data_IF_235421476700
#
_entry.id   IF_235421476700
#
_cell.length_a   1.000
_cell.length_b   1.000
_cell.length_c   1.000
_cell.angle_alpha   90.00
_cell.angle_beta   90.00
_cell.angle_gamma   90.00
#
_symmetry.space_group_name_H-M   'P 1'
#
loop_
_entity.id
_entity.type
_entity.pdbx_description
1 polymer ?
#
# COMPACT_ATOMS: atom_id res chain seq x y z
N UNK A 1 -27.30 10.17 -10.46
CA UNK A 1 -27.05 10.21 -8.99
C UNK A 1 -25.35 10.85 -10.12
N UNK A 2 -25.11 9.61 -11.25
CA UNK A 2 -23.54 9.95 -11.47
C UNK A 2 -23.18 11.45 -12.06
N UNK A 3 -24.24 11.86 -12.78
CA UNK A 3 -24.06 13.43 -13.51
C UNK A 3 -24.52 14.25 -12.49
N UNK A 4 -25.39 14.35 -11.05
CA UNK A 4 -25.18 14.63 -10.13
C UNK A 4 -23.80 14.86 -9.44
N UNK A 5 -22.81 13.74 -9.36
CA UNK A 5 -22.02 13.35 -8.71
C UNK A 5 -20.36 14.26 -9.07
N UNK A 6 -21.12 14.48 -11.14
CA UNK A 6 -20.19 15.21 -11.84
C UNK A 6 -19.87 16.28 -11.35
N UNK A 7 -21.30 16.55 -11.27
CA UNK A 7 -21.27 18.40 -11.07
C UNK A 7 -20.81 18.75 -9.88
N UNK A 8 -21.33 17.81 -8.68
CA UNK A 8 -20.93 18.14 -7.39
C UNK A 8 -18.57 18.31 -7.52
N UNK A 9 -17.99 17.17 -8.34
CA UNK A 9 -17.27 17.14 -8.18
C UNK A 9 -16.51 18.11 -8.66
N UNK A 10 -16.77 18.97 -9.98
CA UNK A 10 -16.83 19.86 -10.67
C UNK A 10 -16.48 21.18 -9.95
N UNK A 11 -17.43 21.32 -8.62
CA UNK A 11 -16.92 22.19 -7.66
C UNK A 11 -16.05 22.01 -6.96
N UNK A 12 -15.88 20.79 -6.28
CA UNK A 12 -15.06 21.11 -5.39
C UNK A 12 -13.41 19.91 -5.55
N UNK A 13 -13.57 19.65 -6.63
CA UNK A 13 -11.81 18.64 -7.17
C UNK A 13 -10.83 19.37 -6.93
N UNK A 14 -10.94 20.92 -6.38
CA UNK A 14 -9.50 21.48 -6.14
C UNK A 14 -9.34 21.51 -4.86
N UNK A 15 -10.50 20.42 -3.64
CA UNK A 15 -10.13 20.43 -2.26
C UNK A 15 -10.16 19.06 -2.22
N UNK A 16 -10.03 18.38 -2.90
CA UNK A 16 -9.69 16.95 -2.31
C UNK A 16 -8.50 16.20 -3.17
N UNK A 17 -7.83 15.23 -3.37
CA UNK A 17 -6.94 14.86 -4.08
C UNK A 17 -7.05 13.72 -4.79
N UNK A 18 -8.30 12.28 -4.04
CA UNK A 18 -8.56 11.17 -4.51
C UNK A 18 -10.18 10.95 -4.96
N UNK A 19 -10.67 10.18 -5.59
CA UNK A 19 -12.10 9.98 -5.99
C UNK A 19 -11.69 8.37 -5.86
N UNK A 20 -12.96 7.71 -4.84
CA UNK A 20 -12.59 6.51 -4.38
C UNK A 20 -14.00 6.07 -5.90
N UNK A 21 -13.54 5.14 -6.26
CA UNK A 21 -14.75 5.16 -7.27
C UNK A 21 -14.84 3.14 -7.34
N UNK A 22 -16.36 3.17 -6.55
CA UNK A 22 -17.12 1.58 -5.93
C UNK A 22 -17.46 0.73 -7.23
N UNK A 23 -17.55 -0.48 -7.26
CA UNK A 23 -18.15 -0.84 -8.00
C UNK A 23 -17.36 -1.06 -9.51
N UNK A 24 -16.36 -0.76 -9.68
CA UNK A 24 -15.48 -0.27 -10.77
C UNK A 24 -15.08 -1.22 -11.74
N UNK A 25 -15.90 -1.37 -13.11
CA UNK A 25 -15.73 -2.33 -13.89
C UNK A 25 -16.69 -3.26 -13.58
N UNK A 26 -17.90 -3.70 -12.82
CA UNK A 26 -18.41 -4.29 -12.58
C UNK A 26 -19.90 -4.26 -14.35
N UNK A 27 -20.20 -3.00 -14.68
CA UNK A 27 -21.39 -2.85 -15.55
C UNK A 27 -20.29 -2.99 -16.85
N UNK A 28 -19.29 -1.65 -16.75
CA UNK A 28 -19.06 -0.98 -18.19
C UNK A 28 -17.77 -1.13 -18.18
N UNK A 29 -16.99 -2.43 -17.70
CA UNK A 29 -15.72 -2.06 -17.62
C UNK A 29 -14.95 -1.25 -17.89
N UNK A 30 -13.92 -1.27 -17.68
CA UNK A 30 -12.85 -0.36 -18.36
C UNK A 30 -13.01 1.10 -18.86
N UNK A 31 -14.21 1.01 -19.04
CA UNK A 31 -14.97 1.87 -19.83
C UNK A 31 -15.40 3.33 -18.81
N UNK A 32 -15.52 2.87 -17.75
CA UNK A 32 -15.68 3.87 -16.28
C UNK A 32 -14.92 4.93 -15.86
N UNK A 33 -14.09 4.22 -15.70
CA UNK A 33 -11.84 4.80 -15.65
C UNK A 33 -11.92 5.43 -16.77
N UNK A 34 -11.96 5.29 -17.47
CA UNK A 34 -11.49 5.40 -19.20
C UNK A 34 -12.34 6.70 -19.08
N UNK A 35 -13.34 7.10 -18.74
CA UNK A 35 -14.44 8.42 -19.29
C UNK A 35 -14.14 9.17 -17.96
N UNK A 36 -14.34 9.20 -17.14
CA UNK A 36 -14.01 9.70 -15.86
C UNK A 36 -12.49 10.23 -15.88
N UNK A 37 -11.57 9.64 -16.04
CA UNK A 37 -9.96 10.03 -16.69
C UNK A 37 -10.06 11.38 -17.62
N UNK A 38 -11.02 10.95 -18.70
CA UNK A 38 -11.28 11.74 -19.73
C UNK A 38 -11.64 13.26 -19.50
N UNK A 39 -12.90 13.02 -18.70
CA UNK A 39 -13.26 13.81 -18.13
C UNK A 39 -12.82 14.83 -16.48
N UNK A 40 -12.03 13.82 -15.61
CA UNK A 40 -10.92 15.17 -15.01
C UNK A 40 -9.89 15.62 -15.88
N UNK A 41 -9.88 15.20 -16.77
CA UNK A 41 -8.15 16.08 -17.80
C UNK A 41 -9.24 17.18 -18.12
N UNK A 42 -10.23 16.87 -18.69
CA UNK A 42 -11.10 18.01 -19.56
C UNK A 42 -11.50 19.15 -18.82
N UNK A 43 -11.34 18.89 -17.57
CA UNK A 43 -11.65 20.23 -16.29
C UNK A 43 -10.28 20.66 -15.37
N UNK A 44 -9.45 20.25 -15.93
CA UNK A 44 -8.19 20.52 -15.61
C UNK A 44 -7.65 19.98 -14.26
N UNK A 45 -7.98 18.90 -13.96
CA UNK A 45 -8.28 18.46 -12.59
C UNK A 45 -7.09 17.48 -12.05
N UNK A 46 -6.52 17.35 -11.27
CA UNK A 46 -5.43 16.83 -10.85
C UNK A 46 -5.57 15.53 -9.82
N UNK A 47 -7.01 15.40 -9.89
CA UNK A 47 -7.38 14.16 -8.78
C UNK A 47 -7.14 12.60 -9.30
N UNK A 48 -6.65 12.08 -8.58
CA UNK A 48 -6.19 10.52 -8.86
C UNK A 48 -7.69 9.66 -8.30
N UNK A 49 -8.01 8.65 -9.58
CA UNK A 49 -8.84 7.64 -9.18
C UNK A 49 -8.56 6.50 -8.56
N UNK A 50 -9.08 5.73 -7.01
CA UNK A 50 -8.42 4.70 -6.33
C UNK A 50 -10.09 3.98 -6.84
N UNK A 51 -10.05 3.25 -8.04
CA UNK A 51 -11.44 1.93 -7.86
C UNK A 51 -11.54 1.07 -7.11
N UNK A 52 -12.37 0.51 -6.39
CA UNK A 52 -12.93 -1.01 -5.79
C UNK A 52 -12.81 -1.85 -6.38
N UNK A 53 -11.99 -2.56 -6.18
CA UNK A 53 -11.56 -4.01 -7.06
C UNK A 53 -12.92 -5.24 -6.02
N UNK A 54 -14.17 -5.10 -5.98
CA UNK A 54 -14.82 -5.83 -5.16
C UNK A 54 -15.74 -6.87 -5.82
N UNK A 55 -15.37 -7.20 -7.18
CA UNK A 55 -16.08 -8.27 -8.01
C UNK A 55 -15.42 -9.10 -8.58
N UNK A 56 -15.28 -10.33 -9.05
CA UNK A 56 -14.42 -11.59 -9.99
C UNK A 56 -14.45 -10.39 -11.39
N UNK A 57 -15.54 -9.67 -11.46
CA UNK A 57 -15.06 -9.63 -13.36
C UNK A 57 -14.33 -8.48 -12.81
N UNK A 58 -14.21 -7.62 -12.20
CA UNK A 58 -13.32 -6.35 -12.10
C UNK A 58 -12.02 -6.84 -12.06
N UNK A 59 -11.87 -7.94 -10.59
CA UNK A 59 -10.50 -8.46 -10.76
C UNK A 59 -9.95 -9.15 -11.97
N UNK A 60 -10.89 -9.69 -13.16
CA UNK A 60 -10.37 -10.34 -14.61
C UNK A 60 -9.85 -8.60 -15.57
N UNK A 61 -10.36 -8.03 -15.21
CA UNK A 61 -9.97 -6.36 -16.14
C UNK A 61 -9.25 -5.80 -15.08
N UNK A 62 -8.32 -6.45 -14.23
CA UNK A 62 -7.55 -5.55 -13.46
C UNK A 62 -6.71 -4.37 -13.69
N UNK A 63 -5.78 -4.92 -14.84
CA UNK A 63 -5.28 -4.72 -15.74
C UNK A 63 -5.44 -3.69 -16.66
N UNK A 64 -6.95 -3.74 -16.89
CA UNK A 64 -7.17 -2.63 -17.79
C UNK A 64 -7.35 -1.69 -16.85
N UNK A 65 -8.21 -1.69 -15.85
CA UNK A 65 -8.54 -0.60 -15.15
C UNK A 65 -7.30 0.23 -14.45
N UNK A 66 -6.45 -0.37 -14.35
CA UNK A 66 -4.73 0.48 -14.07
C UNK A 66 -4.39 0.73 -14.95
N UNK A 67 -4.81 0.83 -16.36
CA UNK A 67 -3.75 1.63 -17.27
C UNK A 67 -3.89 3.07 -17.09
N UNK A 68 -4.69 3.83 -17.00
CA UNK A 68 -4.97 5.14 -16.72
C UNK A 68 -4.23 5.88 -15.98
N UNK A 69 -3.49 6.74 -16.20
CA UNK A 69 -2.03 7.63 -15.38
C UNK A 69 -2.67 8.18 -14.06
N UNK A 70 -4.26 8.31 -14.15
CA UNK A 70 -4.93 9.06 -12.76
C UNK A 70 -5.20 7.58 -11.80
N UNK A 71 -5.43 6.43 -11.82
CA UNK A 71 -4.89 5.21 -11.28
C UNK A 71 -3.84 5.46 -10.84
N UNK A 72 -3.72 5.64 -9.33
CA UNK A 72 -2.39 5.48 -8.42
C UNK A 72 -2.51 4.42 -7.83
N UNK A 73 -3.58 4.00 -7.19
CA UNK A 73 -3.71 2.72 -6.00
C UNK A 73 -5.51 1.83 -6.61
N UNK A 74 -5.44 1.04 -6.39
CA UNK A 74 -6.71 0.14 -6.35
C UNK A 74 -6.87 -0.08 -4.92
N UNK A 75 -8.23 -0.54 -4.60
CA UNK A 75 -8.67 -1.13 -3.44
C UNK A 75 -9.41 -2.48 -3.60
N UNK A 76 -9.40 -3.22 -2.53
CA UNK A 76 -10.00 -4.38 -2.73
C UNK A 76 -11.13 -4.34 -1.75
N UNK A 77 -11.98 -4.54 -2.20
CA UNK A 77 -13.41 -4.80 -1.46
C UNK A 77 -13.59 -5.98 -0.91
N UNK A 78 -12.89 -6.70 -0.09
CA UNK A 78 -13.38 -7.91 0.78
C UNK A 78 -14.54 -8.66 0.67
N UNK A 79 -15.44 -7.92 1.38
CA UNK A 79 -16.95 -8.12 1.46
C UNK A 79 -17.62 -8.30 0.25
N UNK A 80 -17.66 -7.37 0.09
CA UNK A 80 -18.50 -7.58 -1.96
C UNK A 80 -17.83 -8.98 -2.44
N UNK A 81 -16.85 -8.18 -2.57
CA UNK A 81 -15.82 -9.54 -3.39
C UNK A 81 -16.12 -11.17 -3.05
N UNK A 82 -16.37 -11.19 -1.52
CA UNK A 82 -16.63 -12.74 -0.44
C UNK A 82 -18.26 -13.14 -1.03
N UNK A 83 -18.94 -11.88 -0.96
CA UNK A 83 -20.37 -11.90 -1.50
C UNK A 83 -20.69 -12.64 -2.45
N UNK A 84 -20.08 -12.08 -4.06
CA UNK A 84 -20.13 -12.82 -5.20
C UNK A 84 -19.55 -13.60 -5.42
N UNK A 85 -18.77 -14.05 -4.83
CA UNK A 85 -18.07 -15.34 -5.01
C UNK A 85 -18.87 -16.52 -3.56
N UNK A 86 -19.47 -16.48 -3.15
CA UNK A 86 -20.35 -17.22 -2.33
C UNK A 86 -19.42 -17.57 -1.08
N UNK A 87 -18.20 -16.98 -0.83
CA UNK A 87 -17.44 -17.21 0.49
C UNK A 87 -17.81 -16.83 1.58
N UNK A 88 -17.52 -17.44 2.88
CA UNK A 88 -18.09 -17.15 4.15
C UNK A 88 -16.73 -16.52 4.65
N UNK A 89 -16.81 -15.39 5.11
CA UNK A 89 -15.64 -14.89 5.90
C UNK A 89 -15.36 -15.15 7.37
N UNK A 90 -14.62 -16.40 7.32
CA UNK A 90 -14.30 -16.88 9.27
C UNK A 90 -14.46 -15.70 10.28
N UNK A 91 -14.74 -16.34 11.39
CA UNK A 91 -14.15 -15.11 12.99
C UNK A 91 -12.46 -15.03 12.64
N UNK A 92 -11.50 -15.87 12.11
CA UNK A 92 -10.29 -15.97 11.82
C UNK A 92 -10.40 -14.83 11.07
N UNK A 93 -10.84 -14.17 10.04
CA UNK A 93 -11.00 -13.29 8.86
C UNK A 93 -11.07 -14.05 7.16
N UNK A 94 -10.62 -13.08 6.49
CA UNK A 94 -10.63 -13.43 5.37
C UNK A 94 -9.33 -13.58 4.57
N UNK A 95 -8.13 -13.83 5.41
CA UNK A 95 -6.53 -13.76 4.62
C UNK A 95 -6.61 -15.43 4.23
N UNK A 96 -7.44 -16.40 4.87
CA UNK A 96 -7.16 -18.05 4.08
C UNK A 96 -8.08 -17.82 2.91
N UNK A 97 -8.83 -17.48 3.06
CA UNK A 97 -10.29 -17.63 1.51
C UNK A 97 -9.27 -16.85 0.62
N UNK A 98 -9.13 -15.55 0.82
CA UNK A 98 -9.22 -14.35 -0.28
C UNK A 98 -7.52 -14.03 -0.67
N UNK A 99 -6.47 -15.01 0.06
CA UNK A 99 -5.02 -14.46 -0.17
C UNK A 99 -4.54 -14.51 -1.46
N UNK A 100 -5.24 -15.59 -2.63
CA UNK A 100 -5.08 -15.89 -3.24
C UNK A 100 -5.53 -14.62 -4.25
N UNK A 101 -6.33 -13.80 -4.40
CA UNK A 101 -6.86 -12.95 -5.03
C UNK A 101 -6.07 -11.40 -4.55
N UNK A 102 -5.54 -11.34 -3.34
CA UNK A 102 -4.94 -10.48 -3.02
C UNK A 102 -3.77 -10.51 -3.71
N UNK A 103 -3.24 -11.36 -3.81
CA UNK A 103 -1.83 -11.75 -4.70
C UNK A 103 -2.06 -11.60 -6.03
N UNK A 104 -3.09 -11.69 -6.90
CA UNK A 104 -3.41 -12.19 -7.80
C UNK A 104 -3.09 -10.48 -8.29
N UNK A 105 -4.01 -9.40 -7.63
CA UNK A 105 -4.19 -8.40 -7.63
C UNK A 105 -3.18 -7.70 -7.12
N UNK A 106 -2.13 -7.65 -5.97
CA UNK A 106 -0.75 -7.00 -5.99
C UNK A 106 0.31 -7.15 -7.13
N UNK A 107 -0.04 -8.17 -7.81
CA UNK A 107 1.27 -9.04 -9.17
C UNK A 107 0.75 -7.94 -10.24
N UNK A 108 -0.37 -7.52 -10.64
CA UNK A 108 -0.94 -7.08 -11.61
C UNK A 108 -0.79 -5.44 -11.29
N UNK A 109 -0.81 -5.20 -9.82
CA UNK A 109 -0.60 -3.43 -9.55
C UNK A 109 0.73 -3.56 -9.79
N UNK A 110 1.76 -4.52 -9.15
CA UNK A 110 3.08 -4.41 -9.75
C UNK A 110 3.45 -4.09 -11.04
N UNK A 111 2.97 -4.94 -11.46
CA UNK A 111 3.10 -4.79 -13.27
C UNK A 111 2.89 -3.28 -13.35
N UNK A 112 2.02 -3.09 -12.76
CA UNK A 112 1.69 -1.45 -13.67
C UNK A 112 1.96 -0.63 -12.67
N UNK A 113 3.07 -0.79 -11.99
CA UNK A 113 3.55 0.56 -10.93
C UNK A 113 2.90 0.70 -10.29
N UNK A 114 1.58 0.06 -9.88
CA UNK A 114 0.31 0.39 -9.12
C UNK A 114 0.20 0.34 -7.60
N UNK A 115 -0.22 0.40 -6.67
CA UNK A 115 0.01 0.22 -5.19
C UNK A 115 -1.47 -0.30 -5.07
N UNK A 116 -2.06 -1.22 -3.95
CA UNK A 116 -2.87 -2.27 -3.58
C UNK A 116 -3.38 -1.79 -2.44
N UNK A 117 -4.45 -1.15 -1.81
CA UNK A 117 -4.91 -0.77 -0.66
C UNK A 117 -6.06 -1.87 -0.17
N UNK A 118 -5.64 -2.52 1.29
CA UNK A 118 -5.89 -4.04 1.53
C UNK A 118 -7.42 -3.44 2.29
N UNK A 119 -8.33 -4.75 2.57
CA UNK A 119 -9.70 -4.44 2.95
C UNK A 119 -9.91 -3.83 4.39
N UNK A 120 -11.15 -3.75 4.47
CA UNK A 120 -11.35 -2.79 5.71
C UNK A 120 -11.90 -4.14 6.71
N UNK A 121 -11.74 -4.21 7.97
CA UNK A 121 -12.18 -4.75 8.87
C UNK A 121 -13.74 -4.18 9.93
N UNK A 122 -14.46 -4.75 9.90
CA UNK A 122 -15.72 -4.53 10.43
C UNK A 122 -15.96 -4.68 11.90
N UNK A 123 -14.64 -5.47 12.75
CA UNK A 123 -14.55 -5.15 14.08
C UNK A 123 -14.13 -4.17 14.57
N UNK A 124 -15.05 -3.43 15.23
CA UNK A 124 -14.87 -2.22 15.97
C UNK A 124 -14.09 -2.41 17.13
N UNK A 125 -12.23 -2.00 17.34
CA UNK A 125 -11.94 -1.35 18.16
C UNK A 125 -12.24 -0.80 19.47
N UNK A 126 -12.01 -0.80 20.85
CA UNK A 126 -12.77 0.37 21.66
C UNK A 126 -11.51 1.21 22.01
N UNK A 127 -10.01 0.80 21.74
CA UNK A 127 -9.69 1.54 22.01
C UNK A 127 -8.41 1.61 21.02
N UNK A 128 -8.01 3.02 20.92
CA UNK A 128 -6.74 3.24 19.89
C UNK A 128 -5.21 3.23 20.41
N UNK A 129 -4.64 2.50 19.62
CA UNK A 129 -3.25 2.65 19.97
C UNK A 129 -2.56 3.72 20.04
N UNK A 130 -1.76 4.02 20.88
CA UNK A 130 -0.63 5.39 21.45
C UNK A 130 0.19 5.93 19.86
N UNK A 131 0.40 7.21 20.10
CA UNK A 131 0.96 7.35 19.06
C UNK A 131 2.36 7.20 19.68
N UNK A 132 3.27 6.89 20.28
CA UNK A 132 4.47 6.18 21.30
C UNK A 132 4.70 4.48 20.47
N UNK A 133 3.91 4.19 20.08
CA UNK A 133 4.16 2.69 20.09
C UNK A 133 4.39 2.74 18.93
N UNK A 134 5.77 2.86 18.81
CA UNK A 134 6.49 2.93 17.15
C UNK A 134 7.15 1.42 16.71
N UNK A 135 7.39 0.54 17.51
CA UNK A 135 8.02 -0.68 17.34
C UNK A 135 7.33 -1.50 17.52
N UNK A 136 7.18 -2.76 16.79
CA UNK A 136 6.58 -3.87 16.93
C UNK A 136 6.63 -4.31 18.29
N UNK A 137 7.92 -4.56 18.86
CA UNK A 137 7.70 -4.94 20.21
C UNK A 137 6.86 -4.23 21.31
N UNK A 138 6.57 -2.95 20.66
CA UNK A 138 5.97 -1.92 22.14
C UNK A 138 4.19 -2.28 21.68
N UNK A 139 3.96 -2.23 20.35
CA UNK A 139 2.70 -3.00 19.91
C UNK A 139 2.15 -4.14 20.34
N UNK A 140 2.80 -5.38 20.38
CA UNK A 140 2.68 -6.42 21.01
C UNK A 140 2.45 -6.24 22.64
N UNK A 141 3.44 -5.35 23.15
CA UNK A 141 3.12 -5.15 24.50
C UNK A 141 2.01 -4.70 25.26
N UNK A 142 1.50 -3.49 24.58
CA UNK A 142 0.35 -3.13 24.12
C UNK A 142 -0.79 -3.42 23.77
N UNK A 143 -0.76 -4.60 22.91
CA UNK A 143 -1.90 -5.60 23.10
C UNK A 143 -2.29 -6.51 23.92
N UNK A 144 -1.04 -7.06 24.07
CA UNK A 144 -1.44 -8.06 25.81
C UNK A 144 -1.68 -7.36 26.61
N UNK A 145 -1.57 -6.09 27.48
CA UNK A 145 -2.06 -5.41 28.16
C UNK A 145 -3.54 -5.04 28.47
N UNK A 146 -3.70 -4.42 27.09
CA UNK A 146 -5.09 -3.45 26.37
C UNK A 146 -5.75 -3.67 25.61
N UNK A 147 -5.22 -4.31 24.61
CA UNK A 147 -5.55 -5.34 23.11
C UNK A 147 -6.77 -5.90 23.32
N UNK A 148 -7.79 -5.56 22.75
CA UNK A 148 -9.31 -6.54 22.42
C UNK A 148 -9.10 -7.54 21.29
N UNK A 149 -9.47 -8.24 20.94
CA UNK A 149 -9.63 -9.66 20.11
C UNK A 149 -9.49 -8.52 19.10
N UNK A 150 -10.32 -7.53 18.63
CA UNK A 150 -10.56 -7.21 17.18
C UNK A 150 -9.30 -5.97 17.22
N UNK A 151 -8.54 -5.62 18.07
CA UNK A 151 -7.19 -4.97 18.04
C UNK A 151 -6.04 -5.81 17.35
N UNK A 152 -6.25 -6.85 18.19
CA UNK A 152 -5.53 -7.54 17.91
C UNK A 152 -5.46 -8.47 16.30
N UNK A 153 -6.69 -8.23 15.98
CA UNK A 153 -6.95 -8.96 14.34
C UNK A 153 -6.87 -8.28 13.26
N UNK A 154 -6.95 -6.70 13.44
CA UNK A 154 -6.98 -5.65 12.78
C UNK A 154 -5.34 -5.59 12.84
N UNK A 155 -4.38 -5.77 13.47
CA UNK A 155 -3.18 -5.39 13.82
C UNK A 155 -2.69 -6.37 12.97
N UNK A 156 -2.94 -8.46 13.17
CA UNK A 156 -2.47 -9.00 12.32
C UNK A 156 -2.61 -9.28 10.94
N UNK A 157 -3.93 -8.71 10.59
CA UNK A 157 -4.04 -8.59 9.14
C UNK A 157 -3.61 -7.48 8.55
N UNK A 158 -3.10 -6.22 8.71
CA UNK A 158 -2.28 -4.86 8.39
C UNK A 158 -0.86 -5.76 8.27
N UNK A 159 -0.26 -6.50 9.13
CA UNK A 159 1.14 -6.93 9.32
C UNK A 159 0.95 -7.79 8.07
N UNK A 160 0.12 -8.90 7.46
CA UNK A 160 -0.19 -9.56 6.50
C UNK A 160 -0.14 -9.25 5.47
N UNK A 161 -1.17 -8.35 5.25
CA UNK A 161 -0.79 -7.39 3.69
C UNK A 161 -0.13 -6.60 3.17
N UNK A 162 0.68 -5.83 4.48
CA UNK A 162 1.99 -5.45 4.35
C UNK A 162 3.10 -6.41 4.02
N UNK A 163 3.03 -7.63 4.61
CA UNK A 163 4.39 -8.80 3.95
C UNK A 163 3.25 -9.14 2.69
N UNK A 164 2.43 -9.11 2.14
CA UNK A 164 1.90 -9.45 0.76
C UNK A 164 2.36 -8.51 -0.41
N UNK A 165 2.89 -6.84 -0.19
CA UNK A 165 3.30 -5.88 -0.68
C UNK A 165 2.37 -4.83 -0.62
N UNK A 166 1.43 -4.61 -0.45
CA UNK A 166 0.23 -3.59 0.01
C UNK A 166 0.40 -2.67 0.62
N UNK A 167 0.53 -1.61 0.25
CA UNK A 167 0.71 -0.20 0.47
C UNK A 167 -0.14 0.35 1.74
N UNK A 168 -1.44 -0.13 2.15
CA UNK A 168 -1.93 0.52 3.38
C UNK A 168 -3.22 -0.46 2.88
N UNK A 169 -3.77 0.37 3.94
CA UNK A 169 -5.59 -0.82 4.41
C UNK A 169 -6.28 0.36 4.76
N UNK A 170 -7.63 0.02 4.10
CA UNK A 170 -8.97 0.37 4.72
C UNK A 170 -9.27 0.55 5.91
N UNK A 171 -9.65 1.86 6.38
CA UNK A 171 -10.06 1.91 8.24
C UNK A 171 -11.48 2.10 8.28
N UNK A 172 -12.52 1.53 9.07
CA UNK A 172 -13.87 2.27 9.04
C UNK A 172 -14.14 2.84 10.72
N UNK A 173 -12.49 2.99 11.33
CA UNK A 173 -12.88 3.37 12.61
C UNK A 173 -11.70 4.36 12.81
N UNK A 174 -11.58 5.34 13.67
CA UNK A 174 -10.20 6.14 13.49
C UNK A 174 -9.47 5.33 14.58
N UNK A 175 -10.08 4.58 15.56
CA UNK A 175 -9.11 3.47 16.30
C UNK A 175 -8.22 2.59 15.62
N UNK A 176 -8.57 2.47 14.33
CA UNK A 176 -7.61 1.65 13.66
C UNK A 176 -6.61 2.34 12.51
N UNK A 177 -6.01 3.32 12.84
CA UNK A 177 -5.47 4.39 11.72
C UNK A 177 -3.89 4.27 12.68
N UNK A 178 -4.10 4.05 13.95
CA UNK A 178 -2.73 4.03 14.32
C UNK A 178 -1.74 2.59 14.21
N UNK A 179 -3.24 1.50 14.62
CA UNK A 179 -2.71 0.22 14.48
C UNK A 179 -2.21 -0.11 13.03
N UNK A 180 -2.81 0.63 12.14
CA UNK A 180 -2.69 0.66 10.66
C UNK A 180 -1.56 0.95 9.85
N UNK A 181 -1.17 2.05 10.65
CA UNK A 181 0.47 2.99 10.25
C UNK A 181 1.61 2.23 10.76
N UNK A 182 1.69 2.04 12.12
CA UNK A 182 2.52 1.12 12.40
C UNK A 182 2.85 -0.20 11.43
N UNK A 183 1.33 -0.52 11.52
CA UNK A 183 1.49 -2.28 11.05
C UNK A 183 2.30 -1.59 9.25
N UNK A 184 1.81 -0.61 8.63
CA UNK A 184 2.84 -0.21 7.25
C UNK A 184 4.13 0.21 7.42
N UNK A 185 4.25 0.82 8.11
CA UNK A 185 5.58 2.14 8.06
C UNK A 185 6.76 1.17 8.88
N UNK A 186 7.86 1.28 8.12
CA UNK A 186 9.15 0.19 8.67
C UNK A 186 9.54 1.07 10.31
N UNK A 187 9.68 0.38 11.13
CA UNK A 187 10.16 0.99 12.14
C UNK A 187 11.63 1.16 11.91
N UNK A 188 11.58 2.50 13.10
CA UNK A 188 13.27 2.92 13.49
C UNK A 188 14.36 2.09 13.29
N UNK A 189 14.03 0.57 13.81
CA UNK A 189 15.01 -0.28 13.75
C UNK A 189 15.47 -1.40 12.77
N UNK A 190 14.44 -1.40 11.89
CA UNK A 190 14.45 -2.00 10.23
C UNK A 190 15.27 -0.78 9.38
N UNK A 191 14.87 0.64 9.51
CA UNK A 191 15.34 1.74 8.83
C UNK A 191 16.54 1.58 9.04
N UNK A 192 16.74 1.46 10.38
CA UNK A 192 18.53 1.30 10.58
C UNK A 192 19.12 0.43 10.17
N UNK A 193 18.87 -0.72 10.19
CA UNK A 193 19.08 -1.72 9.47
C UNK A 193 19.74 -1.64 7.92
N UNK A 194 18.40 -1.19 7.29
CA UNK A 194 18.87 -1.14 6.27
C UNK A 194 19.78 -0.21 5.61
N UNK A 195 19.42 0.61 5.84
CA UNK A 195 21.26 2.15 6.10
C UNK A 195 22.05 1.48 6.45
N UNK A 196 22.13 0.73 7.05
CA UNK A 196 23.70 0.14 7.37
C UNK A 196 23.76 -0.84 6.34
N UNK A 197 23.28 -1.84 5.85
CA UNK A 197 23.08 -2.72 4.61
C UNK A 197 23.84 -1.94 3.27
N UNK A 198 23.17 -0.76 3.23
CA UNK A 198 23.68 -0.16 1.49
C UNK A 198 24.63 0.77 2.18
N UNK A 199 25.03 1.18 3.10
CA UNK A 199 26.42 1.88 3.50
C UNK A 199 27.54 0.17 3.44
N UNK A 200 27.63 -0.58 3.51
CA UNK A 200 28.16 -1.69 3.38
C UNK A 200 28.57 -1.99 2.08
N UNK A 201 27.21 -2.09 1.33
CA UNK A 201 26.88 -2.25 -0.20
C UNK A 201 27.86 -1.36 -0.90
N UNK A 202 27.46 0.11 -0.63
CA UNK A 202 28.31 1.18 -1.17
C UNK A 202 30.29 0.77 -0.96
N UNK A 203 30.34 0.64 0.23
CA UNK A 203 31.88 0.56 0.59
C UNK A 203 32.14 -0.43 -0.05
N UNK A 204 32.14 -1.77 -0.15
CA UNK A 204 32.18 -2.79 -0.97
C UNK A 204 32.20 -2.22 -2.42
N UNK A 205 31.97 -1.28 -2.82
CA UNK A 205 31.30 -1.06 -4.32
C UNK A 205 30.70 -2.75 -5.09
N UNK A 206 29.68 -2.88 -4.15
CA UNK A 206 28.77 -4.49 -4.41
C UNK A 206 27.46 -3.90 -4.85
N UNK A 207 27.55 -2.52 -4.67
CA UNK A 207 25.31 -2.03 -4.67
C UNK A 207 24.93 -2.46 -6.48
N UNK A 208 25.24 -2.43 -7.52
CA UNK A 208 25.06 -2.86 -8.69
C UNK A 208 25.58 -4.40 -9.23
N UNK A 209 26.76 -4.77 -8.98
CA UNK A 209 27.15 -6.00 -9.16
C UNK A 209 28.06 -6.49 -7.99
N UNK A 210 28.16 -7.82 -7.42
CA UNK A 210 28.52 -8.50 -6.03
C UNK A 210 27.84 -8.87 -5.32
N UNK A 211 28.13 -8.74 -4.05
CA UNK A 211 27.95 -9.68 -2.82
C UNK A 211 28.45 -8.96 -1.52
N UNK A 212 28.20 -9.01 -0.20
CA UNK A 212 28.43 -8.70 0.76
C UNK A 212 28.32 -9.86 1.92
N UNK A 213 29.03 -10.04 2.97
CA UNK A 213 28.27 -10.70 3.84
C UNK A 213 28.20 -9.73 5.13
N UNK A 214 26.56 -9.99 5.41
CA UNK A 214 25.75 -9.30 6.40
C UNK A 214 25.71 -9.76 7.59
N UNK A 215 26.10 -9.97 8.47
CA UNK A 215 25.19 -10.24 10.21
C UNK A 215 25.24 -12.25 9.95
N UNK A 216 26.40 -12.78 8.90
CA UNK A 216 26.08 -14.57 8.21
C UNK A 216 25.42 -14.45 7.23
N UNK A 217 24.57 -13.49 7.08
CA UNK A 217 24.55 -13.72 5.44
C UNK A 217 24.99 -13.14 4.27
N UNK A 218 25.05 -13.50 3.11
CA UNK A 218 25.55 -13.37 1.52
C UNK A 218 24.15 -12.27 1.21
N UNK A 219 23.99 -10.99 1.70
CA UNK A 219 23.49 -9.99 0.49
C UNK A 219 24.05 -9.49 -0.69
N UNK A 220 23.29 -9.26 -2.08
CA UNK A 220 23.25 -9.23 -3.29
C UNK A 220 22.67 -7.78 -3.49
N UNK A 221 22.30 -7.49 -5.28
CA UNK A 221 22.02 -5.91 -5.44
C UNK A 221 20.06 -6.66 -5.37
N UNK A 222 19.68 -7.61 -5.52
CA UNK A 222 18.32 -7.64 -5.24
C UNK A 222 17.89 -7.45 -4.23
N UNK A 223 18.48 -7.69 -2.88
CA UNK A 223 18.36 -7.12 -1.63
C UNK A 223 18.64 -5.57 -1.03
N UNK A 224 19.73 -5.79 -1.70
CA UNK A 224 20.38 -4.05 -1.24
C UNK A 224 18.63 -3.26 -2.16
N UNK A 225 18.33 -3.49 -3.39
CA UNK A 225 16.97 -3.12 -4.14
C UNK A 225 16.14 -3.25 -2.59
N UNK A 226 15.53 -4.34 -2.17
CA UNK A 226 14.84 -4.56 -0.87
C UNK A 226 15.07 -3.39 0.07
N UNK A 227 16.01 -3.20 0.94
CA UNK A 227 16.38 -2.29 1.35
C UNK A 227 16.04 -0.99 1.41
N UNK A 228 16.19 -0.68 -0.19
CA UNK A 228 15.96 1.05 -0.45
C UNK A 228 14.96 0.85 -0.64
N UNK A 229 14.02 -0.16 -1.10
CA UNK A 229 12.73 0.20 -1.03
C UNK A 229 12.25 0.62 0.30
N UNK A 230 12.60 0.17 1.20
CA UNK A 230 12.13 0.00 2.47
C UNK A 230 12.23 1.66 2.98
N UNK A 231 13.25 1.64 2.77
CA UNK A 231 13.81 3.49 3.55
C UNK A 231 12.85 4.09 2.75
N UNK A 232 12.74 4.12 1.34
CA UNK A 232 11.74 4.66 0.30
C UNK A 232 10.29 4.83 1.01
N UNK A 233 9.73 3.89 1.32
CA UNK A 233 8.66 3.45 2.31
C UNK A 233 8.55 4.48 3.21
N UNK A 234 9.58 4.88 4.52
CA UNK A 234 9.52 5.39 5.26
C UNK A 234 9.56 6.87 4.69
N UNK A 235 10.39 7.02 3.83
CA UNK A 235 10.41 8.57 3.23
C UNK A 235 8.80 8.61 3.08
N UNK A 236 8.10 7.87 2.16
CA UNK A 236 7.01 8.68 1.48
C UNK A 236 5.62 8.89 2.71
N UNK A 237 6.28 8.12 3.69
CA UNK A 237 5.30 7.85 4.92
C UNK A 237 5.58 9.30 5.90
N UNK A 238 6.66 10.00 5.36
CA UNK A 238 7.45 11.10 6.33
C UNK A 238 8.04 10.76 7.88
N UNK A 239 8.65 9.38 7.68
CA UNK A 239 8.88 8.90 8.97
C UNK A 239 10.81 8.64 9.29
N UNK A 240 11.22 9.12 8.12
CA UNK A 240 12.49 9.31 8.29
C UNK A 240 12.90 10.99 8.96
N UNK A 241 14.14 10.51 9.67
CA UNK A 241 15.30 11.39 9.98
C UNK A 241 15.63 12.04 8.55
N UNK A 242 16.14 13.85 8.76
CA UNK A 242 16.10 14.50 7.69
C UNK A 242 17.75 13.99 7.29
N UNK A 243 18.64 13.38 7.54
CA UNK A 243 19.70 12.78 7.45
C UNK A 243 19.76 11.38 6.27
N UNK A 244 18.78 10.69 7.18
CA UNK A 244 18.83 9.49 6.18
C UNK A 244 17.74 9.80 4.92
N UNK A 245 16.90 10.25 4.89
CA UNK A 245 16.11 10.93 3.41
C UNK A 245 17.40 11.06 2.16
N UNK A 246 18.39 12.42 2.69
CA UNK A 246 19.33 12.57 1.66
C UNK A 246 20.23 11.24 1.39
N UNK A 247 20.62 10.23 2.29
CA UNK A 247 21.15 9.29 2.12
C UNK A 247 20.65 8.65 1.20
N UNK A 248 19.30 7.61 1.46
CA UNK A 248 18.29 7.25 0.67
C UNK A 248 18.38 7.62 -1.08
N UNK A 249 18.03 9.10 -1.19
CA UNK A 249 17.89 9.99 -2.29
C UNK A 249 19.19 9.85 -2.93
N UNK A 250 20.52 10.04 -2.09
CA UNK A 250 21.81 9.41 -2.86
C UNK A 250 22.06 8.16 -3.15
N UNK A 251 21.15 7.25 -2.41
CA UNK A 251 21.38 5.52 -3.18
C UNK A 251 20.81 5.48 -4.31
N UNK A 252 19.57 5.84 -4.27
CA UNK A 252 18.37 5.94 -5.52
C UNK A 252 19.38 6.38 -6.79
N UNK A 253 19.79 7.59 -6.38
CA UNK A 253 20.30 8.38 -7.84
C UNK A 253 22.15 7.28 -8.28
N UNK A 254 21.86 6.51 -7.54
CA UNK A 254 23.34 5.38 -7.84
C UNK A 254 22.45 3.93 -8.36
N UNK A 255 21.42 3.73 -8.28
CA UNK A 255 20.98 2.93 -8.70
C UNK A 255 20.15 2.96 -10.06
N UNK A 256 19.85 1.95 -11.20
CA UNK A 256 18.78 1.96 -12.41
C UNK A 256 17.59 2.67 -12.28
N UNK A 257 17.20 3.92 -12.67
CA UNK A 257 16.12 4.18 -12.59
C UNK A 257 14.46 3.85 -12.52
N UNK A 258 15.02 3.20 -13.44
CA UNK A 258 13.84 2.16 -14.53
C UNK A 258 13.38 0.83 -13.59
N UNK A 259 14.73 0.37 -12.66
CA UNK A 259 14.10 -0.70 -11.40
C UNK A 259 13.11 -0.19 -10.31
N UNK A 260 13.49 1.15 -9.78
CA UNK A 260 12.35 1.81 -8.83
C UNK A 260 11.08 2.17 -9.35
N UNK A 261 11.19 3.41 -10.48
CA UNK A 261 10.25 3.92 -10.78
C UNK A 261 9.11 3.46 -11.46
N UNK A 262 9.48 2.05 -12.13
CA UNK A 262 8.26 1.60 -12.88
C UNK A 262 7.34 0.75 -11.74
N UNK A 263 8.55 0.01 -10.77
CA UNK A 263 7.60 -0.66 -9.49
C UNK A 263 7.26 0.11 -7.72
N UNK A 264 7.12 1.52 -8.39
CA UNK A 264 7.22 2.15 -6.85
C UNK A 264 5.84 2.87 -6.62
N UNK A 265 4.93 2.10 -5.55
CA UNK A 265 3.81 2.53 -5.43
C UNK A 265 3.49 3.41 -4.68
N UNK A 266 4.35 4.31 -4.21
CA UNK A 266 4.15 5.21 -3.21
C UNK A 266 4.25 6.65 -3.78
N UNK A 267 3.93 6.73 -4.61
CA UNK A 267 4.07 7.85 -5.76
C UNK A 267 5.34 8.82 -6.15
N UNK A 268 5.35 9.69 -6.04
CA UNK A 268 6.62 10.17 -7.42
C UNK A 268 7.89 10.56 -5.94
N UNK A 269 8.83 10.19 -6.28
CA UNK A 269 10.06 10.29 -5.29
C UNK A 269 10.71 11.64 -6.07
#
# INVERSE_FOLDING_TARGET
EYEEDLKMLKQIHQYIDVIVLAKAGEVYGSAEIRDLSSWLISIGSKLTIQPIIEHPKSLQIADRLMEHSTVKHVVFGIHDFSKAMAYKITPQGWINELETFFNMLTMEARIKGKGVIGGVEVMLTPHSLPDNCVEKKDIRRWLDLHGDDASRHVYAHAIRENAMGLTGKQVITPNHINVCKVAFTPSPKEIEKDIRILKEAINADALLSGAIRYEGEMLDPPMFGKSLQNILRAYALRSLAKEDEIFALSVLNRMPIHTFKENWPYGQI
#
